data_IF_800645756126
#
_entry.id   IF_800645756126
#
_cell.length_a   1.000
_cell.length_b   1.000
_cell.length_c   1.000
_cell.angle_alpha   90.00
_cell.angle_beta   90.00
_cell.angle_gamma   90.00
#
_symmetry.space_group_name_H-M   'P 1'
#
loop_
_entity.id
_entity.type
_entity.pdbx_description
1 polymer ?
#
# COMPACT_ATOMS: atom_id res chain seq x y z
N UNK A 1 12.56 36.23 -18.23
CA UNK A 1 13.91 35.93 -18.39
C UNK A 1 13.65 35.78 -19.89
N UNK A 2 15.11 35.94 -20.53
CA UNK A 2 15.86 35.57 -21.81
C UNK A 2 16.18 34.45 -21.78
N UNK A 3 16.34 33.96 -23.31
CA UNK A 3 16.74 32.91 -23.96
C UNK A 3 18.21 32.29 -23.09
N UNK A 4 18.92 33.46 -22.39
CA UNK A 4 20.42 32.96 -21.50
C UNK A 4 19.79 32.75 -19.99
N UNK A 5 18.73 32.86 -20.05
CA UNK A 5 18.33 32.57 -18.23
C UNK A 5 18.92 33.88 -17.26
N UNK A 6 18.84 35.12 -18.13
CA UNK A 6 18.95 36.86 -17.34
C UNK A 6 17.39 37.41 -17.17
N UNK A 7 17.43 38.11 -15.95
CA UNK A 7 16.66 38.51 -15.82
C UNK A 7 16.76 39.95 -15.48
N UNK A 8 15.71 40.90 -15.12
CA UNK A 8 15.91 42.41 -14.79
C UNK A 8 14.68 42.62 -13.64
N UNK A 9 14.74 43.18 -12.92
CA UNK A 9 13.74 43.51 -12.15
C UNK A 9 13.68 44.80 -11.96
N UNK A 10 12.86 45.94 -12.51
CA UNK A 10 12.97 47.07 -11.74
C UNK A 10 11.83 47.61 -10.43
N UNK A 11 12.85 48.05 -9.29
CA UNK A 11 11.78 48.37 -8.29
C UNK A 11 12.30 49.76 -7.75
N UNK A 12 11.62 50.45 -7.28
CA UNK A 12 10.76 51.90 -6.86
C UNK A 12 12.03 52.35 -5.60
N UNK A 13 12.59 51.46 -4.61
CA UNK A 13 12.86 51.65 -3.15
C UNK A 13 14.00 50.42 -3.14
N UNK A 14 14.72 51.34 -2.12
CA UNK A 14 16.14 50.92 -1.96
C UNK A 14 15.80 49.84 -0.73
N UNK A 15 15.21 48.93 -0.80
CA UNK A 15 14.67 47.83 0.22
C UNK A 15 15.07 46.28 0.30
N UNK A 16 15.63 45.04 0.72
CA UNK A 16 15.34 44.14 0.70
C UNK A 16 14.38 43.49 -0.22
N UNK A 17 14.17 42.79 -1.04
CA UNK A 17 13.39 42.02 -2.12
C UNK A 17 13.43 40.71 -1.67
N UNK A 18 12.30 39.76 -1.18
CA UNK A 18 12.23 38.54 -1.47
C UNK A 18 11.62 37.67 -2.93
N UNK A 19 12.65 37.16 -3.37
CA UNK A 19 12.45 37.03 -5.09
C UNK A 19 12.18 35.45 -5.09
N UNK A 20 11.40 35.38 -5.57
CA UNK A 20 10.76 33.44 -5.77
C UNK A 20 11.03 33.33 -6.95
N UNK A 21 11.85 32.26 -7.46
CA UNK A 21 11.99 31.78 -8.96
C UNK A 21 11.61 30.42 -8.61
N UNK A 22 10.76 30.29 -9.78
CA UNK A 22 10.08 28.94 -10.52
C UNK A 22 10.29 29.01 -11.66
N UNK A 23 10.15 27.15 -12.41
CA UNK A 23 10.49 26.56 -13.23
C UNK A 23 9.54 25.73 -13.37
N UNK A 24 9.22 24.73 -14.29
CA UNK A 24 8.38 23.95 -14.37
C UNK A 24 9.41 23.11 -14.45
N UNK A 25 9.17 21.70 -13.96
CA UNK A 25 10.43 21.07 -13.39
C UNK A 25 11.35 20.90 -12.71
N UNK A 26 11.55 22.47 -11.52
CA UNK A 26 12.65 22.67 -10.59
C UNK A 26 11.81 22.87 -9.26
N UNK A 27 12.96 22.95 -8.17
CA UNK A 27 11.81 23.62 -7.36
C UNK A 27 12.38 24.71 -7.17
N UNK A 28 11.11 25.60 -6.47
CA UNK A 28 11.14 27.04 -6.17
C UNK A 28 12.23 27.70 -4.95
N UNK A 29 13.01 28.38 -5.36
CA UNK A 29 14.13 29.34 -4.72
C UNK A 29 13.66 30.60 -4.44
N UNK A 30 13.69 31.02 -3.04
CA UNK A 30 13.76 32.22 -2.15
C UNK A 30 14.90 32.83 -2.75
N UNK A 31 15.22 34.02 -2.99
CA UNK A 31 16.32 34.86 -2.51
C UNK A 31 16.54 36.17 -2.28
N UNK A 32 16.63 36.31 -1.04
CA UNK A 32 16.96 37.89 -0.77
C UNK A 32 17.47 39.20 -1.81
N UNK A 33 17.50 39.59 -2.34
CA UNK A 33 18.42 40.54 -3.28
C UNK A 33 18.14 42.23 -2.92
N UNK A 34 19.00 42.99 -3.16
CA UNK A 34 18.96 44.45 -3.27
C UNK A 34 18.95 44.91 -4.37
N UNK A 35 18.46 46.42 -5.08
CA UNK A 35 18.71 46.69 -5.64
C UNK A 35 20.28 47.37 -6.18
N UNK A 36 20.21 47.04 -7.40
CA UNK A 36 22.03 47.13 -8.01
C UNK A 36 22.57 45.85 -7.94
N UNK A 37 22.31 45.14 -7.28
CA UNK A 37 23.47 43.77 -6.75
C UNK A 37 22.59 42.64 -7.78
N UNK A 38 23.67 41.98 -8.54
CA UNK A 38 23.33 40.89 -9.36
C UNK A 38 23.05 39.47 -8.56
N UNK A 39 21.77 38.76 -8.70
CA UNK A 39 21.01 37.72 -8.11
C UNK A 39 21.68 36.48 -8.81
N UNK A 40 22.28 35.46 -8.45
CA UNK A 40 22.39 34.20 -9.14
C UNK A 40 21.72 33.45 -8.52
N UNK A 41 20.91 32.77 -9.29
CA UNK A 41 19.58 32.31 -8.94
C UNK A 41 19.96 30.67 -9.38
N UNK A 42 20.29 29.80 -8.81
CA UNK A 42 20.93 27.99 -9.16
C UNK A 42 19.41 27.23 -8.75
N UNK A 43 18.19 27.09 -9.92
CA UNK A 43 17.41 26.11 -9.78
C UNK A 43 17.92 25.02 -9.45
N UNK A 44 17.42 24.20 -8.34
CA UNK A 44 17.63 22.47 -8.71
C UNK A 44 16.50 21.65 -9.02
N UNK A 45 16.62 20.63 -10.06
CA UNK A 45 16.25 20.19 -11.07
C UNK A 45 14.74 19.24 -9.78
N UNK A 46 13.17 20.02 -9.94
CA UNK A 46 12.53 18.83 -8.80
C UNK A 46 12.29 17.54 -9.42
N UNK A 47 13.67 16.60 -8.93
CA UNK A 47 13.44 15.40 -8.96
C UNK A 47 11.90 14.81 -8.70
N UNK A 48 10.74 15.59 -8.08
CA UNK A 48 9.54 15.20 -8.26
C UNK A 48 8.86 15.53 -9.42
N UNK A 49 9.81 14.60 -10.67
CA UNK A 49 8.64 14.47 -11.55
C UNK A 49 7.87 13.58 -11.06
N UNK A 50 6.62 14.21 -10.85
CA UNK A 50 5.32 13.86 -10.55
C UNK A 50 4.47 13.18 -11.52
N UNK A 51 5.23 12.56 -12.33
CA UNK A 51 4.94 12.03 -14.22
C UNK A 51 5.75 10.96 -14.48
N UNK A 52 6.83 10.52 -13.63
CA UNK A 52 7.64 9.51 -14.28
C UNK A 52 7.49 8.66 -13.38
N UNK A 53 6.74 7.64 -12.88
CA UNK A 53 6.48 6.66 -12.39
C UNK A 53 7.71 5.24 -13.05
N UNK A 54 8.43 4.65 -12.91
CA UNK A 54 8.99 3.74 -13.80
C UNK A 54 8.14 2.41 -12.95
N UNK A 55 7.79 2.09 -14.05
CA UNK A 55 6.61 0.87 -13.70
C UNK A 55 7.02 -0.35 -14.08
N UNK A 56 7.71 -1.56 -12.65
CA UNK A 56 8.46 -2.87 -13.23
C UNK A 56 7.49 -3.75 -13.35
N UNK A 57 6.83 -4.05 -14.24
CA UNK A 57 5.69 -4.46 -13.87
C UNK A 57 5.75 -5.07 -14.98
N UNK A 58 6.38 -4.79 -16.70
CA UNK A 58 6.58 -5.34 -17.72
C UNK A 58 7.74 -6.52 -17.78
N UNK A 59 8.67 -6.33 -16.73
CA UNK A 59 9.82 -7.28 -16.79
C UNK A 59 10.85 -6.20 -16.61
N UNK A 60 10.40 -4.87 -17.24
CA UNK A 60 11.44 -3.82 -17.85
C UNK A 60 11.42 -2.57 -17.22
N UNK A 61 11.89 -1.94 -16.59
CA UNK A 61 12.07 -0.51 -15.88
C UNK A 61 11.41 0.40 -16.97
N UNK A 62 10.20 0.71 -17.50
CA UNK A 62 9.65 1.59 -18.76
C UNK A 62 9.09 2.78 -17.77
N UNK A 63 9.13 3.99 -17.92
CA UNK A 63 8.33 4.94 -17.77
C UNK A 63 6.27 5.00 -18.24
N UNK A 64 5.63 4.80 -17.18
CA UNK A 64 4.52 5.05 -17.06
C UNK A 64 3.66 5.17 -18.60
N UNK A 65 4.23 6.67 -18.76
CA UNK A 65 3.65 6.99 -20.41
C UNK A 65 4.00 6.46 -21.32
N UNK A 66 5.14 5.56 -21.92
CA UNK A 66 5.66 4.82 -22.38
C UNK A 66 5.57 3.50 -23.00
N UNK A 67 4.02 2.93 -21.75
CA UNK A 67 3.52 1.72 -21.00
C UNK A 67 2.37 1.05 -22.47
N UNK A 68 2.63 1.03 -23.20
CA UNK A 68 1.48 0.38 -23.99
C UNK A 68 -0.14 -0.68 -23.70
N UNK A 69 0.04 -0.66 -22.01
CA UNK A 69 -0.95 -1.07 -21.19
C UNK A 69 -1.52 -0.13 -20.30
N UNK A 70 -2.65 -0.41 -20.27
CA UNK A 70 -3.28 0.04 -18.99
C UNK A 70 -2.94 -0.13 -17.53
N UNK A 71 -1.86 0.74 -16.74
CA UNK A 71 -1.21 0.72 -15.88
C UNK A 71 -1.41 1.56 -15.06
N UNK A 72 -2.17 1.04 -13.86
CA UNK A 72 -2.63 2.93 -12.65
C UNK A 72 -0.77 1.93 -11.55
N UNK A 73 -0.79 2.90 -11.30
CA UNK A 73 0.01 3.46 -10.01
C UNK A 73 -0.23 3.93 -8.60
N UNK A 74 -0.28 3.32 -7.81
CA UNK A 74 -0.75 4.12 -6.50
C UNK A 74 0.24 4.14 -5.57
N UNK A 75 0.85 5.60 -5.59
CA UNK A 75 1.98 6.45 -5.47
C UNK A 75 2.06 6.28 -3.47
N UNK A 76 2.95 6.63 -3.12
CA UNK A 76 3.65 6.55 -1.71
C UNK A 76 2.66 7.63 -0.83
N UNK A 77 2.46 8.57 -2.01
CA UNK A 77 1.68 9.82 -1.29
C UNK A 77 0.22 9.66 -1.21
N UNK A 78 -0.46 8.68 -2.57
CA UNK A 78 -1.90 8.22 -2.19
C UNK A 78 -1.48 7.02 -1.18
N UNK A 79 -0.73 6.44 -0.85
CA UNK A 79 -0.82 5.44 -0.08
C UNK A 79 -0.69 5.87 1.67
N UNK A 80 -0.25 7.17 1.74
CA UNK A 80 -0.26 7.88 3.03
C UNK A 80 -1.32 8.77 2.83
N UNK A 81 -2.03 9.11 2.28
CA UNK A 81 -3.28 10.04 2.04
C UNK A 81 -4.83 8.92 2.57
N UNK A 82 -4.57 7.61 2.43
CA UNK A 82 -5.69 6.74 2.02
C UNK A 82 -5.57 6.45 3.77
N UNK A 83 -4.06 6.70 4.61
CA UNK A 83 -3.81 6.32 5.73
C UNK A 83 -4.01 4.75 6.28
N UNK A 84 -4.19 3.81 5.25
CA UNK A 84 -5.09 2.50 5.76
C UNK A 84 -3.80 1.85 6.78
N UNK A 85 -4.56 0.40 7.57
CA UNK A 85 -3.76 0.80 8.55
C UNK A 85 -3.44 -1.48 8.57
N UNK A 86 -3.98 -1.73 6.88
CA UNK A 86 -3.47 -2.93 5.99
C UNK A 86 -3.85 -2.83 4.74
N UNK A 87 -3.33 -3.46 4.10
CA UNK A 87 -3.04 -3.83 2.98
C UNK A 87 -4.70 -3.93 2.18
N UNK A 88 -5.23 -4.37 2.89
CA UNK A 88 -6.69 -4.77 2.56
C UNK A 88 -7.38 -3.62 1.94
N UNK A 89 -7.83 -3.06 3.51
CA UNK A 89 -8.20 -1.61 3.58
C UNK A 89 -7.37 -0.97 2.27
N UNK A 90 -6.17 -0.75 2.32
CA UNK A 90 -5.60 0.10 0.78
C UNK A 90 -5.97 -0.14 -0.01
N UNK A 91 -5.81 -1.67 -0.68
CA UNK A 91 -6.11 -1.71 -1.97
C UNK A 91 -7.84 -1.52 -1.85
N UNK A 92 -8.84 -1.84 -1.29
CA UNK A 92 -10.77 -1.29 -1.34
C UNK A 92 -10.75 -0.03 -1.21
N UNK A 93 -9.72 0.58 -0.72
CA UNK A 93 -10.12 2.31 -1.21
C UNK A 93 -9.61 2.69 -2.10
N UNK A 94 -7.95 2.10 -2.68
CA UNK A 94 -7.40 1.91 -3.56
C UNK A 94 -7.97 1.86 -5.32
N UNK A 95 -8.71 0.81 -5.58
CA UNK A 95 -9.09 -0.12 -6.48
C UNK A 95 -10.17 -0.14 -6.26
N UNK A 96 -11.12 0.48 -6.85
CA UNK A 96 -12.85 0.32 -7.62
C UNK A 96 -13.33 -1.25 -8.08
N UNK A 97 -14.12 -1.82 -7.60
CA UNK A 97 -14.41 -3.19 -7.79
C UNK A 97 -13.29 -4.60 -7.27
N UNK A 98 -12.40 -3.78 -6.64
CA UNK A 98 -11.87 -4.88 -5.70
C UNK A 98 -12.54 -4.97 -4.39
N UNK A 99 -12.67 -6.73 -4.23
CA UNK A 99 -13.51 -6.45 -2.66
C UNK A 99 -12.77 -7.66 -1.90
N UNK A 100 -12.48 -7.70 -0.95
CA UNK A 100 -12.31 -8.76 0.39
C UNK A 100 -13.28 -9.64 0.87
N UNK A 101 -13.28 -10.34 1.42
CA UNK A 101 -14.26 -11.23 1.64
C UNK A 101 -13.84 -12.04 2.81
N UNK A 102 -14.37 -12.61 3.71
CA UNK A 102 -13.72 -13.46 4.90
C UNK A 102 -14.58 -14.52 4.88
N UNK A 103 -14.03 -15.60 4.70
CA UNK A 103 -14.53 -16.89 4.50
C UNK A 103 -14.28 -17.38 6.41
N UNK A 104 -15.40 -17.82 6.86
CA UNK A 104 -15.50 -18.19 7.79
C UNK A 104 -14.78 -19.79 8.17
N UNK A 105 -15.12 -20.49 6.57
CA UNK A 105 -14.99 -22.30 6.79
C UNK A 105 -13.53 -21.82 6.50
N UNK A 106 -12.90 -21.36 5.74
CA UNK A 106 -11.23 -21.41 5.34
C UNK A 106 -10.62 -20.76 6.38
N UNK A 107 -11.28 -19.96 7.41
CA UNK A 107 -10.14 -18.91 8.24
C UNK A 107 -9.79 -17.95 7.03
N UNK A 108 -9.82 -18.16 5.82
CA UNK A 108 -9.21 -17.21 4.46
C UNK A 108 -9.55 -15.89 3.81
N UNK A 109 -9.07 -15.03 3.80
CA UNK A 109 -9.53 -13.51 2.85
C UNK A 109 -9.15 -13.87 1.54
N UNK A 110 -10.96 -14.08 0.62
CA UNK A 110 -10.59 -14.23 -0.77
C UNK A 110 -10.81 -12.76 -1.02
N UNK A 111 -10.13 -12.54 -2.09
CA UNK A 111 -10.33 -11.76 -2.80
C UNK A 111 -11.63 -11.72 -4.55
N UNK A 112 -12.17 -10.66 -4.55
CA UNK A 112 -12.41 -10.71 -5.94
C UNK A 112 -12.62 -9.24 -6.38
N UNK A 113 -11.94 -9.57 -7.82
CA UNK A 113 -11.80 -7.99 -8.24
C UNK A 113 -12.66 -7.74 -10.18
N UNK A 114 -13.10 -6.89 -10.19
CA UNK A 114 -14.31 -7.16 -11.20
C UNK A 114 -15.08 -8.25 -11.65
N UNK A 115 -15.67 -8.78 -10.38
CA UNK A 115 -16.33 -10.61 -10.58
C UNK A 115 -15.39 -11.52 -10.58
N UNK A 116 -13.90 -11.08 -11.02
CA UNK A 116 -13.38 -11.94 -10.95
C UNK A 116 -12.85 -13.04 -9.60
N UNK A 117 -12.46 -14.18 -9.28
CA UNK A 117 -11.84 -14.48 -7.95
C UNK A 117 -10.78 -14.66 -8.44
N UNK A 118 -9.81 -14.86 -6.31
CA UNK A 118 -8.71 -14.39 -6.47
C UNK A 118 -7.69 -15.33 -7.77
N UNK A 119 -7.80 -16.46 -8.06
CA UNK A 119 -7.24 -17.17 -9.09
C UNK A 119 -6.90 -16.60 -10.73
N UNK A 120 -7.42 -15.52 -10.47
CA UNK A 120 -7.49 -14.43 -11.59
C UNK A 120 -6.45 -13.31 -11.76
N UNK A 121 -6.37 -13.08 -10.28
CA UNK A 121 -5.52 -11.69 -10.07
C UNK A 121 -4.52 -12.44 -9.23
N UNK A 122 -3.05 -11.97 -10.22
CA UNK A 122 -1.88 -12.40 -9.86
C UNK A 122 -1.33 -11.13 -8.85
N UNK A 123 -0.19 -11.68 -7.45
CA UNK A 123 0.20 -10.86 -6.35
C UNK A 123 1.44 -11.00 -6.49
N UNK A 124 2.40 -10.25 -6.77
CA UNK A 124 3.72 -9.86 -7.17
C UNK A 124 4.30 -9.05 -5.88
N UNK A 125 5.22 -9.21 -5.04
CA UNK A 125 6.18 -8.58 -4.33
C UNK A 125 7.44 -8.22 -4.64
N UNK A 126 7.83 -7.23 -5.29
CA UNK A 126 9.14 -6.32 -6.12
C UNK A 126 9.57 -7.28 -7.26
N UNK A 127 8.19 -7.71 -8.02
CA UNK A 127 8.48 -8.70 -9.36
C UNK A 127 8.74 -10.03 -9.12
N UNK A 128 8.63 -10.77 -8.01
CA UNK A 128 8.56 -11.93 -7.64
C UNK A 128 6.75 -12.68 -7.60
N UNK A 129 6.76 -13.40 -7.50
CA UNK A 129 5.45 -14.10 -7.70
C UNK A 129 4.95 -14.19 -5.83
N UNK A 130 4.35 -13.88 -5.41
CA UNK A 130 3.51 -14.29 -4.39
C UNK A 130 2.32 -15.68 -4.53
N UNK A 131 2.45 -16.95 -3.92
CA UNK A 131 1.55 -17.94 -4.10
C UNK A 131 0.89 -17.78 -3.10
N UNK A 132 -0.51 -17.99 -2.61
CA UNK A 132 -1.59 -18.47 -1.82
C UNK A 132 -2.02 -19.67 -1.47
N UNK A 133 -2.37 -20.02 -0.56
CA UNK A 133 -2.41 -21.48 0.00
C UNK A 133 -3.81 -21.60 -0.64
N UNK A 134 -4.18 -22.90 -1.10
CA UNK A 134 -5.35 -23.66 -1.52
C UNK A 134 -5.72 -23.54 -2.64
N UNK A 135 -6.85 -24.37 -3.39
CA UNK A 135 -7.32 -24.23 -4.59
C UNK A 135 -8.04 -22.83 -4.51
N UNK A 136 -8.02 -21.39 -3.83
CA UNK A 136 -8.36 -20.46 -3.64
C UNK A 136 -7.37 -19.20 -4.14
N UNK A 137 -5.80 -19.64 -4.13
CA UNK A 137 -5.16 -18.92 -3.78
C UNK A 137 -5.27 -17.70 -3.05
N UNK A 138 -5.30 -18.56 -1.43
CA UNK A 138 -6.11 -17.17 -0.81
C UNK A 138 -4.59 -16.84 -0.17
N UNK A 139 -4.30 -15.37 -0.58
CA UNK A 139 -2.79 -14.55 0.45
C UNK A 139 -2.85 -14.07 1.67
N UNK A 140 -2.22 -14.44 2.43
CA UNK A 140 -2.89 -13.66 4.11
C UNK A 140 -1.77 -12.05 3.42
N UNK A 141 -3.07 -11.32 3.77
CA UNK A 141 -2.61 -9.91 2.98
C UNK A 141 -1.90 -9.04 4.01
N UNK A 142 -2.45 -9.55 5.18
CA UNK A 142 -1.93 -9.58 6.35
C UNK A 142 -0.21 -9.44 7.00
N UNK A 143 0.48 -10.56 5.95
CA UNK A 143 1.76 -9.96 5.68
C UNK A 143 2.56 -8.61 5.27
N UNK A 144 1.94 -8.26 4.47
CA UNK A 144 2.17 -6.59 4.16
C UNK A 144 2.38 -5.51 5.07
N UNK A 145 3.13 -4.71 5.29
CA UNK A 145 3.30 -3.90 5.99
C UNK A 145 3.50 -2.73 5.20
N UNK A 146 2.09 -1.79 5.05
CA UNK A 146 1.77 -0.89 4.56
C UNK A 146 2.81 0.35 4.75
N UNK A 147 3.54 0.32 5.77
CA UNK A 147 4.95 1.28 6.07
C UNK A 147 5.98 1.00 5.39
N UNK A 148 5.85 -0.14 4.43
CA UNK A 148 7.12 -0.83 4.03
C UNK A 148 6.83 -0.48 2.61
N UNK A 149 5.56 -0.50 1.94
CA UNK A 149 5.33 -0.54 0.36
C UNK A 149 5.85 1.08 0.43
N UNK A 150 6.28 0.88 -1.13
CA UNK A 150 6.92 2.71 -1.56
C UNK A 150 5.64 3.07 -2.37
N UNK A 151 4.89 1.84 -3.34
CA UNK A 151 4.22 2.22 -4.70
C UNK A 151 3.53 0.60 -5.00
N UNK A 152 2.12 0.64 -5.08
CA UNK A 152 1.04 -0.60 -6.08
C UNK A 152 1.43 -0.44 -7.12
N UNK A 153 1.48 -1.02 -8.45
CA UNK A 153 1.61 -1.12 -9.65
C UNK A 153 0.58 -2.57 -10.22
N UNK A 154 -0.56 -1.58 -11.02
CA UNK A 154 -1.56 -2.34 -11.20
C UNK A 154 -1.98 -2.98 -12.48
N UNK A 155 -1.55 -3.88 -13.56
CA UNK A 155 -1.12 -4.18 -14.90
C UNK A 155 -2.56 -4.43 -14.94
N UNK A 156 -3.50 -3.87 -16.10
CA UNK A 156 -4.72 -4.50 -16.52
C UNK A 156 -4.69 -5.20 -17.86
N UNK A 157 -6.07 -6.11 -18.20
CA UNK A 157 -5.95 -6.51 -19.66
C UNK A 157 -5.16 -7.71 -20.15
N UNK A 158 -4.93 -7.85 -21.25
CA UNK A 158 -4.33 -8.96 -21.73
C UNK A 158 -2.57 -8.97 -22.09
N UNK A 159 -2.36 -7.89 -21.32
CA UNK A 159 -0.83 -7.12 -20.87
C UNK A 159 -0.47 -8.32 -19.65
N UNK A 160 -1.51 -8.59 -18.47
CA UNK A 160 -1.32 -9.52 -17.62
C UNK A 160 -1.04 -10.73 -17.68
N UNK A 161 -1.14 -11.32 -18.85
CA UNK A 161 -0.97 -12.73 -19.13
C UNK A 161 0.46 -12.67 -19.71
N UNK A 162 1.52 -11.51 -20.09
CA UNK A 162 2.45 -12.02 -20.09
C UNK A 162 3.17 -12.50 -18.27
N UNK A 163 2.72 -11.74 -17.42
CA UNK A 163 3.27 -12.46 -16.21
C UNK A 163 2.55 -14.10 -15.76
N UNK A 164 1.28 -14.07 -16.53
CA UNK A 164 0.72 -15.31 -15.80
C UNK A 164 -0.28 -15.17 -17.03
N UNK A 165 -0.48 -16.82 -17.29
CA UNK A 165 -2.00 -17.22 -18.66
C UNK A 165 -3.32 -17.60 -17.62
N UNK A 166 -3.16 -17.16 -16.38
CA UNK A 166 -3.96 -17.05 -15.53
C UNK A 166 -4.44 -15.51 -14.96
N UNK A 167 -3.60 -14.95 -15.44
CA UNK A 167 -4.02 -13.58 -15.03
C UNK A 167 -4.61 -12.45 -15.45
N UNK A 168 -6.03 -13.08 -16.14
CA UNK A 168 -6.66 -12.24 -16.81
C UNK A 168 -7.12 -11.39 -15.49
N UNK A 169 -7.95 -11.18 -14.57
CA UNK A 169 -7.80 -10.08 -13.93
C UNK A 169 -7.63 -9.00 -13.68
N UNK A 170 -5.76 -9.20 -13.92
CA UNK A 170 -4.96 -8.87 -13.59
C UNK A 170 -3.65 -8.73 -12.90
N UNK A 171 -3.08 -8.39 -12.66
CA UNK A 171 -1.31 -8.01 -11.52
C UNK A 171 -1.62 -6.87 -10.80
N UNK A 172 -1.44 -7.08 -9.50
CA UNK A 172 -0.73 -6.51 -8.86
C UNK A 172 0.12 -6.72 -8.15
N UNK A 173 1.68 -6.04 -8.71
CA UNK A 173 2.75 -5.56 -8.14
C UNK A 173 2.98 -5.01 -6.95
N UNK A 174 3.11 -5.14 -5.71
CA UNK A 174 3.66 -4.28 -4.55
C UNK A 174 4.97 -4.18 -4.22
N UNK A 175 5.59 -2.67 -4.69
CA UNK A 175 7.12 -2.78 -4.53
C UNK A 175 7.28 -2.05 -2.98
N UNK A 176 7.89 -2.60 -2.67
CA UNK A 176 8.81 -2.04 -1.39
C UNK A 176 9.70 -1.24 -1.87
N UNK A 177 9.82 -0.09 -0.45
CA UNK A 177 10.65 1.13 -0.16
C UNK A 177 12.62 -0.07 -0.38
N UNK A 178 12.94 0.98 -1.52
CA UNK A 178 14.82 0.92 -1.35
C UNK A 178 14.92 2.05 -0.21
N UNK A 179 16.35 1.98 0.33
CA UNK A 179 16.79 3.30 1.65
C UNK A 179 17.45 3.97 0.30
N UNK A 180 16.82 5.04 -0.14
CA UNK A 180 17.36 6.08 -1.23
C UNK A 180 18.06 6.85 -1.01
N UNK A 181 17.75 7.21 0.63
CA UNK A 181 18.38 8.22 1.40
C UNK A 181 20.06 7.98 2.29
N UNK A 182 20.64 8.61 2.55
CA UNK A 182 21.66 8.01 3.15
C UNK A 182 22.03 7.82 4.62
N UNK A 183 20.90 8.00 5.12
CA UNK A 183 20.27 7.69 6.66
C UNK A 183 19.03 7.76 6.69
N UNK A 184 18.18 6.95 6.53
CA UNK A 184 16.16 6.39 6.97
C UNK A 184 16.39 6.03 8.23
N UNK A 185 15.46 7.27 9.05
CA UNK A 185 14.63 6.75 10.26
C UNK A 185 12.98 7.08 10.07
N UNK A 186 12.51 5.74 10.56
CA UNK A 186 10.94 6.13 10.92
C UNK A 186 10.10 5.61 11.48
N UNK A 187 9.42 6.22 12.64
CA UNK A 187 8.48 5.38 13.65
C UNK A 187 6.93 6.01 13.18
N UNK A 188 6.18 4.73 12.97
CA UNK A 188 4.61 5.04 12.76
C UNK A 188 4.23 4.41 13.77
N UNK A 189 3.24 5.19 14.37
CA UNK A 189 2.06 4.33 15.23
C UNK A 189 0.64 4.85 14.81
N UNK A 190 -0.01 4.33 14.32
CA UNK A 190 -1.60 4.39 14.11
C UNK A 190 -2.60 3.51 15.18
N UNK A 191 -3.64 4.17 15.30
CA UNK A 191 -4.76 3.72 15.97
C UNK A 191 -6.04 3.80 15.45
N UNK A 192 -6.58 2.43 15.42
CA UNK A 192 -7.76 2.76 14.43
C UNK A 192 -9.26 2.04 15.47
N UNK A 193 -10.59 2.51 14.64
CA UNK A 193 -11.83 1.84 15.67
C UNK A 193 -11.75 0.27 15.56
N UNK A 194 -12.42 -0.13 16.84
CA UNK A 194 -12.28 -1.47 17.42
C UNK A 194 -11.30 -1.71 17.74
N UNK A 195 -10.42 -1.03 18.54
CA UNK A 195 -9.11 -1.58 19.04
C UNK A 195 -8.22 -1.75 18.02
N UNK A 196 -8.26 -1.95 16.91
CA UNK A 196 -6.59 -0.97 16.11
C UNK A 196 -5.86 -0.38 16.14
N UNK A 197 -4.41 -1.72 16.48
CA UNK A 197 -3.27 -0.57 17.05
C UNK A 197 -1.94 -1.47 15.71
N UNK A 198 -1.35 -0.12 15.34
CA UNK A 198 -0.31 -0.58 14.49
C UNK A 198 1.16 0.35 14.78
N UNK A 199 2.63 -0.14 15.34
CA UNK A 199 3.26 0.44 15.51
C UNK A 199 4.20 -0.37 14.60
N UNK A 200 5.46 0.83 13.42
CA UNK A 200 6.40 0.27 13.10
C UNK A 200 7.53 1.54 12.89
N UNK A 201 8.70 0.27 13.05
CA UNK A 201 10.13 1.45 12.96
C UNK A 201 10.86 0.54 11.77
N UNK A 202 11.32 1.62 11.19
CA UNK A 202 12.19 1.30 10.06
C UNK A 202 13.13 1.88 10.07
N UNK A 203 14.56 1.54 9.99
CA UNK A 203 15.66 1.87 10.16
C UNK A 203 16.26 1.36 8.78
N UNK A 204 17.42 2.36 8.10
CA UNK A 204 18.51 2.19 7.12
C UNK A 204 19.58 3.07 6.89
N UNK A 205 20.43 2.53 6.00
CA UNK A 205 22.02 3.39 5.56
C UNK A 205 21.78 3.24 4.20
N UNK A 206 22.13 3.89 3.49
CA UNK A 206 22.21 4.05 1.73
C UNK A 206 23.93 4.16 2.13
N UNK A 207 24.61 3.75 1.50
CA UNK A 207 25.90 4.06 0.94
C UNK A 207 26.80 3.93 -0.32
N UNK A 208 27.35 4.81 -0.88
CA UNK A 208 27.83 4.69 -2.11
C UNK A 208 27.54 2.80 -2.97
N UNK A 209 28.17 1.93 -2.49
CA UNK A 209 28.44 0.78 -2.21
C UNK A 209 27.25 -0.23 -1.85
N UNK A 210 27.06 -0.16 -0.44
CA UNK A 210 26.28 -0.59 0.08
C UNK A 210 25.00 -0.25 1.16
N UNK A 211 23.45 -0.61 0.64
CA UNK A 211 22.65 -0.52 1.43
C UNK A 211 21.76 -1.33 2.43
N UNK A 212 21.46 -1.34 3.92
CA UNK A 212 20.78 -2.08 3.98
C UNK A 212 19.32 -1.20 4.97
N UNK A 213 18.05 -1.60 4.96
CA UNK A 213 16.97 -1.69 5.37
C UNK A 213 16.41 -2.51 6.45
N UNK A 214 15.79 -2.36 7.64
CA UNK A 214 15.95 -3.06 8.63
C UNK A 214 14.04 -2.35 8.83
N UNK A 215 13.03 -3.19 8.64
CA UNK A 215 12.06 -2.76 9.05
C UNK A 215 11.15 -3.72 10.41
N UNK A 216 10.82 -3.26 11.51
CA UNK A 216 9.59 -3.87 12.21
C UNK A 216 8.44 -3.45 12.21
N UNK A 217 7.54 -4.11 12.16
CA UNK A 217 6.01 -4.13 12.33
C UNK A 217 5.02 -4.49 13.24
N UNK A 218 4.52 -4.39 14.19
CA UNK A 218 3.46 -4.96 15.01
C UNK A 218 2.13 -4.44 14.64
N UNK A 219 1.09 -5.33 15.07
CA UNK A 219 -0.26 -5.03 14.51
C UNK A 219 -1.25 -5.29 14.96
N UNK A 220 -2.30 -5.48 15.80
CA UNK A 220 -3.32 -5.60 16.37
C UNK A 220 -4.53 -5.17 16.37
N UNK A 221 -5.62 -6.09 16.27
CA UNK A 221 -7.22 -5.67 16.47
C UNK A 221 -7.90 -6.83 17.04
N UNK A 222 -8.66 -6.30 17.81
CA UNK A 222 -9.56 -7.23 18.73
C UNK A 222 -10.70 -7.85 17.77
N UNK A 223 -11.17 -8.71 18.65
CA UNK A 223 -12.57 -9.34 18.00
C UNK A 223 -13.69 -8.79 18.03
N UNK A 224 -14.39 -8.47 16.69
CA UNK A 224 -15.45 -7.97 17.33
C UNK A 224 -16.85 -9.05 16.37
N UNK A 225 -18.14 -8.82 17.36
CA UNK A 225 -19.20 -9.91 17.11
C UNK A 225 -19.95 -8.45 15.95
N UNK A 226 -20.78 -9.16 14.62
CA UNK A 226 -21.29 -8.38 13.98
C UNK A 226 -23.07 -9.32 14.51
N UNK A 227 -23.69 -8.50 15.10
CA UNK A 227 -25.22 -9.00 15.01
C UNK A 227 -25.85 -8.16 14.12
N UNK A 228 -26.64 -9.19 13.28
CA UNK A 228 -27.83 -9.02 12.73
C UNK A 228 -29.03 -8.47 13.33
N UNK A 229 -28.81 -6.63 13.49
CA UNK A 229 -30.01 -6.66 14.27
C UNK A 229 -31.72 -6.46 13.35
N UNK A 230 -31.59 -7.36 12.75
CA UNK A 230 -33.18 -7.62 12.31
C UNK A 230 -33.31 -8.57 12.91
N UNK A 231 -34.01 -8.88 13.75
CA UNK A 231 -34.85 -9.97 14.55
C UNK A 231 -36.18 -10.55 13.35
N UNK A 232 -35.28 -11.58 12.74
CA UNK A 232 -36.63 -12.50 11.57
C UNK A 232 -37.50 -12.94 12.78
N UNK A 233 -38.39 -12.42 12.77
CA UNK A 233 -40.04 -12.95 13.06
C UNK A 233 -40.65 -13.90 12.39
N UNK A 234 -40.55 -15.26 12.88
CA UNK A 234 -41.37 -15.91 11.92
C UNK A 234 -42.75 -16.12 12.76
N UNK A 235 -43.53 -15.94 11.25
CA UNK A 235 -45.12 -15.84 11.94
C UNK A 235 -45.58 -17.40 11.49
N UNK A 236 -45.91 -18.39 12.49
CA UNK A 236 -46.31 -19.40 11.98
C UNK A 236 -48.26 -19.68 11.93
N UNK A 237 -48.62 -19.67 11.58
CA UNK A 237 -50.07 -19.71 11.83
C UNK A 237 -50.77 -21.02 11.85
N UNK A 238 -51.13 -21.23 13.00
CA UNK A 238 -51.62 -22.85 13.73
C UNK A 238 -53.04 -23.34 13.03
N UNK A 239 -53.20 -24.74 12.74
CA UNK A 239 -54.93 -24.91 12.59
C UNK A 239 -55.97 -24.66 13.38
N UNK A 240 -55.94 -23.73 14.02
CA UNK A 240 -56.80 -23.39 14.87
C UNK A 240 -56.97 -21.69 14.86
N UNK A 241 -56.35 -21.28 13.37
CA UNK A 241 -56.20 -19.61 13.04
C UNK A 241 -55.61 -18.45 14.22
N UNK A 242 -54.68 -19.25 15.59
CA UNK A 242 -53.77 -18.27 15.81
C UNK A 242 -52.59 -18.31 15.17
N UNK A 243 -51.55 -16.84 14.99
CA UNK A 243 -50.56 -16.68 14.92
C UNK A 243 -49.67 -16.63 15.20
N UNK A 244 -49.06 -17.28 16.04
CA UNK A 244 -47.55 -17.61 16.72
C UNK A 244 -46.34 -16.78 15.84
N UNK A 245 -45.62 -15.93 17.24
CA UNK A 245 -44.38 -15.07 16.11
C UNK A 245 -43.35 -15.42 17.10
N UNK A 246 -42.37 -16.16 16.68
CA UNK A 246 -41.33 -16.56 17.16
C UNK A 246 -40.44 -15.70 16.49
N UNK A 247 -39.66 -15.42 17.52
CA UNK A 247 -38.25 -14.59 17.67
C UNK A 247 -36.80 -15.24 16.65
N UNK A 248 -36.47 -15.80 16.14
CA UNK A 248 -35.45 -16.50 15.48
C UNK A 248 -34.01 -15.75 15.87
N UNK A 249 -33.09 -17.07 16.42
CA UNK A 249 -31.99 -16.49 17.12
C UNK A 249 -31.54 -15.38 15.87
N UNK A 250 -30.84 -14.04 16.60
CA UNK A 250 -29.74 -13.73 15.57
C UNK A 250 -28.77 -14.35 15.20
N UNK A 251 -28.69 -14.52 13.82
CA UNK A 251 -27.32 -14.85 13.56
C UNK A 251 -26.13 -13.76 14.16
N UNK A 252 -24.86 -14.29 15.30
CA UNK A 252 -24.20 -13.38 15.30
C UNK A 252 -22.84 -13.84 14.54
N UNK A 253 -22.22 -13.41 13.80
CA UNK A 253 -20.96 -13.10 12.92
C UNK A 253 -20.28 -12.22 13.65
N UNK A 254 -18.56 -13.36 14.42
CA UNK A 254 -17.90 -13.45 15.20
C UNK A 254 -16.47 -13.15 14.18
N UNK A 255 -15.72 -11.61 13.91
CA UNK A 255 -14.63 -11.60 13.26
C UNK A 255 -13.62 -11.66 13.93
N UNK A 256 -12.62 -12.55 13.69
CA UNK A 256 -11.52 -12.76 14.52
C UNK A 256 -10.65 -11.44 14.65
N UNK A 257 -10.06 -11.12 15.33
CA UNK A 257 -8.99 -10.44 15.69
C UNK A 257 -7.82 -11.39 15.51
N UNK A 258 -6.58 -10.53 15.05
CA UNK A 258 -5.10 -10.70 14.57
C UNK A 258 -4.43 -10.04 15.58
N UNK A 259 -2.84 -10.47 15.95
CA UNK A 259 -1.88 -10.16 16.27
C UNK A 259 -0.50 -10.63 15.59
N UNK A 260 -0.07 -9.59 14.54
CA UNK A 260 0.71 -9.60 13.75
C UNK A 260 2.15 -9.07 13.97
N UNK A 261 3.10 -10.12 13.84
CA UNK A 261 4.65 -9.54 14.12
C UNK A 261 4.93 -9.65 12.80
N UNK A 262 5.80 -8.37 12.13
CA UNK A 262 6.60 -8.50 11.14
C UNK A 262 8.34 -7.70 11.11
N UNK A 263 9.22 -8.27 11.02
CA UNK A 263 10.30 -8.30 10.88
C UNK A 263 10.93 -8.44 9.37
N UNK A 264 11.95 -7.40 8.54
CA UNK A 264 12.32 -7.59 7.43
C UNK A 264 13.75 -6.96 7.68
N UNK A 265 14.50 -7.75 6.71
CA UNK A 265 15.98 -7.52 6.47
C UNK A 265 16.43 -7.11 5.42
N UNK A 266 16.57 -5.88 4.29
CA UNK A 266 17.30 -6.13 3.13
C UNK A 266 18.46 -5.35 3.36
N UNK A 267 19.84 -5.60 2.63
CA UNK A 267 21.01 -5.81 2.14
C UNK A 267 21.28 -5.93 0.76
N UNK A 268 21.94 -4.70 0.23
CA UNK A 268 22.04 -4.80 -1.05
C UNK A 268 23.96 -4.08 -0.99
N UNK A 269 24.98 -5.24 -1.64
CA UNK A 269 26.20 -4.73 -1.96
C UNK A 269 26.46 -4.35 -3.72
N UNK A 270 27.02 -3.25 -4.05
CA UNK A 270 27.33 -3.16 -5.23
C UNK A 270 29.30 -2.95 -5.32
N UNK A 271 29.42 -4.71 -5.66
CA UNK A 271 30.59 -4.77 -6.13
C UNK A 271 31.43 -4.09 -7.14
N UNK A 272 30.77 -3.91 -8.27
CA UNK A 272 31.46 -2.91 -9.41
C UNK A 272 29.81 -3.06 -10.33
N UNK A 273 30.28 -2.11 -11.20
CA UNK A 273 29.06 -2.05 -12.35
C UNK A 273 28.19 -2.95 -12.95
N UNK A 274 29.09 -4.26 -13.10
CA UNK A 274 28.20 -5.90 -13.16
C UNK A 274 27.82 -6.47 -12.58
N UNK A 275 28.21 -6.06 -11.25
CA UNK A 275 27.92 -7.33 -9.86
C UNK A 275 27.17 -6.57 -8.95
N UNK A 276 26.06 -6.91 -8.80
CA UNK A 276 25.34 -6.42 -7.12
C UNK A 276 25.14 -8.23 -6.77
N UNK A 277 24.88 -7.85 -4.90
CA UNK A 277 24.24 -8.66 -4.88
C UNK A 277 23.29 -8.37 -3.59
N UNK A 278 21.83 -8.73 -3.67
CA UNK A 278 20.95 -8.10 -2.84
C UNK A 278 20.29 -9.63 -2.26
N UNK A 279 20.13 -9.23 -0.95
CA UNK A 279 19.75 -10.03 -0.03
C UNK A 279 18.76 -9.56 0.77
N UNK A 280 17.39 -10.14 1.06
CA UNK A 280 16.51 -9.99 1.48
C UNK A 280 16.06 -11.57 2.49
N UNK A 281 15.69 -11.10 3.52
CA UNK A 281 14.69 -11.96 4.76
C UNK A 281 13.59 -11.34 5.44
N UNK A 282 12.57 -11.62 5.84
CA UNK A 282 11.43 -11.41 6.47
C UNK A 282 11.21 -12.33 7.51
N UNK A 283 10.64 -12.57 8.82
CA UNK A 283 10.12 -13.11 9.77
C UNK A 283 8.78 -12.53 9.70
N UNK A 284 7.44 -13.35 9.86
CA UNK A 284 6.17 -13.24 9.73
C UNK A 284 5.27 -14.07 11.10
N UNK A 285 4.66 -13.66 11.88
CA UNK A 285 3.92 -14.38 12.72
C UNK A 285 2.78 -13.59 12.90
N UNK A 286 1.49 -14.65 12.91
CA UNK A 286 0.23 -13.96 12.54
C UNK A 286 -0.79 -14.93 14.04
N UNK A 287 -0.75 -14.56 14.53
CA UNK A 287 -1.49 -15.00 15.74
C UNK A 287 -3.28 -14.90 15.62
N UNK A 288 -3.83 -15.82 15.18
CA UNK A 288 -5.21 -15.44 15.41
C UNK A 288 -5.67 -16.26 16.62
N UNK A 289 -6.71 -15.46 17.84
CA UNK A 289 -7.37 -16.24 18.76
C UNK A 289 -8.29 -17.25 17.83
N UNK A 290 -8.06 -18.30 18.38
CA UNK A 290 -9.13 -19.96 18.18
C UNK A 290 -10.38 -19.67 18.51
N UNK A 291 -11.56 -19.32 18.15
CA UNK A 291 -12.60 -20.03 19.18
C UNK A 291 -12.64 -21.33 19.83
N UNK A 292 -12.53 -21.11 20.91
CA UNK A 292 -12.72 -22.14 21.72
C UNK A 292 -14.42 -22.24 21.56
N UNK A 293 -14.93 -23.26 20.64
CA UNK A 293 -16.10 -23.63 21.08
C UNK A 293 -16.51 -24.37 22.25
N UNK A 294 -16.83 -23.34 22.96
CA UNK A 294 -17.65 -23.50 24.23
C UNK A 294 -18.88 -24.61 24.27
N UNK A 295 -18.45 -25.64 23.87
CA UNK A 295 -19.89 -26.30 23.76
C UNK A 295 -20.37 -26.39 24.98
N UNK A 296 -21.96 -25.80 24.75
CA UNK A 296 -22.52 -25.47 26.19
C UNK A 296 -23.37 -26.79 25.93
N UNK A 297 -23.12 -27.67 26.95
CA UNK A 297 -23.50 -28.52 27.32
C UNK A 297 -24.45 -28.46 28.46
N UNK A 298 -26.04 -28.26 27.75
CA UNK A 298 -26.93 -28.63 28.65
C UNK A 298 -28.39 -28.92 27.61
#
# INVERSE_FOLDING_TARGET
TNSKGMFEITVNENRNYDITASYVGFQPKHVIARPGQNASITLFSSRTNLNEVVVTGTRSDRPLKDMPVLTRVISRREIETINAIDLTTLLQTALPGLQFSYNDMSQATEITYQGLGGKAVLFLLDGERISGEGGANNIDYGRFNVNDIDRIEIVRGAAATLYDSRAIGGVINIITRKGFRPVTARVSTRYAGRNGEMYSVSAGVNRKNFSTLTSFGYRKRESYTIADSIGKVRETRLSNGVVKRDTLPTYQSTIHGYSILDVSQKLSYVFNDQLRADFQGSYYNNRRPSNEYKKLHQ
#
